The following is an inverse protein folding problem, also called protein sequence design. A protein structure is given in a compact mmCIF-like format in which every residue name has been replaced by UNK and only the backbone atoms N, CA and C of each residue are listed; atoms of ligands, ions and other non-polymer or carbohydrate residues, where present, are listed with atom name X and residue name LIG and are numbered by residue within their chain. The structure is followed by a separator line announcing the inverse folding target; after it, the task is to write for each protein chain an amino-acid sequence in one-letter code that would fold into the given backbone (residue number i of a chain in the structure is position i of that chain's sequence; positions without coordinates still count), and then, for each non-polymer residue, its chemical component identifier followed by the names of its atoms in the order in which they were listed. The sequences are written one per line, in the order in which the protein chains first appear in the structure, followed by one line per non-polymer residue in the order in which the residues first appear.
data_IF_519715391325
#
_entry.id   IF_519715391325
#
_cell.length_a   1.000
_cell.length_b   1.000
_cell.length_c   1.000
_cell.angle_alpha   90.00
_cell.angle_beta   90.00
_cell.angle_gamma   90.00
#
_symmetry.space_group_name_H-M   'P 1'
#
loop_
_entity.id
_entity.type
_entity.pdbx_description
1 polymer ?
#
# COMPACT_ATOMS: atom_id res chain seq x y z
N UNK A 1 -65.12 -19.39 -46.77
CA UNK A 1 -63.94 -18.31 -46.37
C UNK A 1 -63.15 -18.58 -45.38
N UNK A 2 -62.11 -19.12 -45.89
CA UNK A 2 -60.97 -18.98 -44.73
C UNK A 2 -60.07 -18.30 -44.50
N UNK A 3 -60.10 -18.04 -43.19
CA UNK A 3 -58.78 -16.96 -42.96
C UNK A 3 -57.28 -17.79 -42.60
N UNK A 4 -56.64 -17.64 -43.16
CA UNK A 4 -55.23 -17.63 -42.82
C UNK A 4 -54.56 -17.12 -41.98
N UNK A 5 -54.30 -16.94 -40.76
CA UNK A 5 -53.66 -16.64 -39.39
C UNK A 5 -52.04 -16.92 -39.60
N UNK A 6 -51.24 -15.71 -40.33
CA UNK A 6 -50.32 -15.73 -40.46
C UNK A 6 -49.44 -15.43 -39.00
N UNK A 7 -48.72 -16.38 -38.97
CA UNK A 7 -47.96 -16.49 -37.48
C UNK A 7 -46.74 -15.49 -37.75
N UNK A 8 -46.10 -14.20 -37.15
CA UNK A 8 -44.82 -13.98 -37.59
C UNK A 8 -44.05 -14.15 -36.75
N UNK A 9 -42.83 -14.89 -36.41
CA UNK A 9 -41.67 -15.77 -35.52
C UNK A 9 -41.33 -14.01 -34.64
N UNK A 10 -41.50 -13.74 -33.38
CA UNK A 10 -40.38 -12.86 -32.73
C UNK A 10 -39.22 -13.37 -32.66
N UNK A 11 -38.28 -12.65 -33.39
CA UNK A 11 -37.25 -12.70 -32.95
C UNK A 11 -36.57 -11.85 -31.86
N UNK A 12 -36.40 -13.12 -30.95
CA UNK A 12 -35.47 -12.58 -29.07
C UNK A 12 -34.38 -12.25 -29.62
N UNK A 13 -33.50 -11.08 -29.69
CA UNK A 13 -32.42 -10.69 -29.60
C UNK A 13 -31.86 -11.08 -28.10
N UNK A 14 -30.71 -11.72 -28.37
CA UNK A 14 -30.10 -11.88 -26.89
C UNK A 14 -29.05 -10.64 -27.23
N UNK A 15 -29.36 -10.15 -26.48
CA UNK A 15 -28.15 -8.79 -25.76
C UNK A 15 -27.19 -8.73 -25.29
N UNK A 16 -26.21 -9.64 -25.95
CA UNK A 16 -25.20 -9.58 -24.85
C UNK A 16 -24.07 -8.55 -24.19
N UNK A 17 -24.77 -8.47 -22.73
CA UNK A 17 -23.97 -7.56 -21.69
C UNK A 17 -22.72 -7.91 -21.92
N UNK A 18 -21.30 -6.94 -21.85
CA UNK A 18 -20.11 -7.17 -22.24
C UNK A 18 -19.76 -7.91 -20.21
N UNK A 19 -19.48 -8.59 -20.03
CA UNK A 19 -18.51 -8.77 -18.87
C UNK A 19 -17.73 -8.27 -18.92
N UNK A 20 -17.78 -6.94 -18.11
CA UNK A 20 -16.34 -6.36 -17.73
C UNK A 20 -15.49 -7.42 -17.31
N UNK A 21 -14.23 -7.61 -17.56
CA UNK A 21 -13.34 -8.20 -17.18
C UNK A 21 -12.87 -7.44 -16.21
N UNK A 22 -13.11 -8.39 -14.54
CA UNK A 22 -12.40 -7.95 -13.73
C UNK A 22 -11.23 -7.76 -13.64
N UNK A 23 -10.32 -6.44 -13.40
CA UNK A 23 -8.42 -6.03 -13.10
C UNK A 23 -8.06 -7.57 -12.07
N UNK A 24 -7.13 -7.66 -12.58
CA UNK A 24 -6.39 -8.54 -11.96
C UNK A 24 -5.19 -7.87 -11.39
N UNK A 25 -4.67 -8.39 -9.93
CA UNK A 25 -4.02 -7.15 -9.05
C UNK A 25 -2.96 -8.49 -8.91
N UNK A 26 -1.48 -7.97 -8.77
CA UNK A 26 -0.59 -6.99 -8.71
C UNK A 26 -0.69 -6.96 -10.25
N UNK A 27 -0.39 -5.67 -10.18
CA UNK A 27 -0.41 -4.93 -11.97
C UNK A 27 0.94 -4.29 -11.69
N UNK A 28 1.85 -4.69 -13.14
CA UNK A 28 2.68 -4.22 -13.38
C UNK A 28 2.72 -3.34 -14.95
N UNK A 29 3.43 -2.15 -14.60
CA UNK A 29 3.45 -0.83 -15.69
C UNK A 29 4.81 -0.64 -16.27
N UNK A 30 5.67 -1.38 -17.61
CA UNK A 30 6.53 -1.24 -17.83
C UNK A 30 6.86 0.59 -17.41
N UNK A 31 8.70 0.66 -17.31
CA UNK A 31 9.08 2.03 -17.03
C UNK A 31 10.80 1.75 -17.48
N UNK A 32 10.79 3.43 -17.21
CA UNK A 32 12.61 3.29 -17.35
C UNK A 32 13.18 2.78 -16.73
N UNK A 33 14.17 1.59 -16.89
CA UNK A 33 14.89 0.70 -16.13
C UNK A 33 14.07 -0.16 -15.20
N UNK A 34 13.12 -0.74 -15.33
CA UNK A 34 12.48 -1.49 -14.61
C UNK A 34 10.62 -1.33 -14.97
N UNK A 35 10.10 -1.31 -13.52
CA UNK A 35 8.18 -1.40 -13.60
C UNK A 35 7.61 -0.77 -12.52
N UNK A 36 6.63 -0.08 -12.51
CA UNK A 36 5.61 0.53 -11.57
C UNK A 36 4.82 -1.13 -10.95
N UNK A 37 4.65 -1.15 -9.56
CA UNK A 37 3.97 -2.32 -9.10
C UNK A 37 3.03 -1.71 -8.25
N UNK A 38 1.48 -1.99 -9.09
CA UNK A 38 0.51 -1.58 -8.38
C UNK A 38 -0.09 -2.84 -7.73
N UNK A 39 0.02 -2.99 -6.25
CA UNK A 39 -0.60 -3.97 -5.69
C UNK A 39 -1.70 -4.56 -5.25
N UNK A 40 -2.90 -3.44 -4.94
CA UNK A 40 -3.98 -3.73 -5.35
C UNK A 40 -4.97 -2.89 -6.24
N UNK A 41 -6.62 -2.78 -6.10
CA UNK A 41 -7.14 -1.74 -6.70
C UNK A 41 -7.30 -0.68 -5.70
N UNK A 42 -7.32 -0.54 -4.59
CA UNK A 42 -7.04 1.04 -3.95
C UNK A 42 -5.57 1.74 -4.07
N UNK A 43 -5.01 0.73 -4.81
CA UNK A 43 -3.29 1.71 -4.86
C UNK A 43 -3.37 2.05 -6.24
N UNK A 44 -4.18 1.15 -7.43
CA UNK A 44 -4.43 2.18 -8.64
C UNK A 44 -5.34 3.41 -8.58
N UNK A 45 -6.21 3.28 -8.07
CA UNK A 45 -6.63 4.39 -7.53
C UNK A 45 -5.83 6.19 -7.31
N UNK A 46 -5.06 5.48 -6.41
CA UNK A 46 -3.78 6.19 -5.58
C UNK A 46 -3.27 6.99 -7.05
N UNK A 47 -2.44 5.94 -7.77
CA UNK A 47 -1.37 6.01 -9.03
C UNK A 47 -2.45 6.76 -9.65
N UNK A 48 -3.55 6.85 -10.34
CA UNK A 48 -4.55 7.13 -11.55
C UNK A 48 -4.36 9.24 -10.83
N UNK A 49 -5.07 8.98 -9.57
CA UNK A 49 -5.65 10.35 -8.84
C UNK A 49 -4.24 11.25 -8.57
N UNK A 50 -3.67 10.51 -7.54
CA UNK A 50 -2.27 11.52 -6.90
C UNK A 50 -0.88 11.42 -7.60
N UNK A 51 -0.65 10.27 -8.52
CA UNK A 51 0.09 10.50 -9.64
C UNK A 51 1.45 10.03 -8.97
N UNK A 52 1.60 9.40 -7.89
CA UNK A 52 2.50 8.48 -7.09
C UNK A 52 2.47 6.47 -7.36
N UNK A 53 3.99 6.20 -7.42
CA UNK A 53 3.68 4.30 -7.84
C UNK A 53 3.46 4.06 -6.11
N UNK A 54 2.65 2.78 -5.92
CA UNK A 54 2.84 2.45 -4.60
C UNK A 54 4.57 2.06 -4.30
N UNK A 55 5.14 1.29 -5.63
CA UNK A 55 6.15 0.56 -5.93
C UNK A 55 6.60 0.94 -6.92
N UNK A 56 8.07 1.19 -6.87
CA UNK A 56 8.87 1.24 -8.05
C UNK A 56 9.97 0.27 -8.44
N UNK A 57 10.26 -0.43 -9.00
CA UNK A 57 11.17 -1.69 -9.45
C UNK A 57 12.75 -0.68 -10.58
N UNK A 58 13.60 -0.37 -10.28
CA UNK A 58 14.85 0.07 -10.67
C UNK A 58 16.05 -1.07 -11.12
N UNK A 59 16.34 -2.00 -11.50
CA UNK A 59 17.10 -3.08 -12.19
C UNK A 59 16.75 -4.08 -10.69
N UNK A 60 17.72 -3.78 -10.07
CA UNK A 60 17.52 -4.78 -8.52
C UNK A 60 16.95 -3.75 -7.28
N UNK A 61 17.07 -2.94 -7.28
CA UNK A 61 16.41 -2.19 -6.51
C UNK A 61 15.23 -2.08 -6.22
N UNK A 62 14.07 -1.89 -5.50
CA UNK A 62 12.56 -1.30 -5.16
C UNK A 62 11.88 -0.59 -4.41
N UNK A 63 11.98 0.12 -4.72
CA UNK A 63 11.81 1.60 -4.08
C UNK A 63 10.18 1.76 -3.67
N UNK A 64 9.80 1.25 -2.20
CA UNK A 64 8.47 1.59 -1.82
C UNK A 64 7.88 2.72 -0.93
N UNK A 65 6.77 3.27 -1.39
CA UNK A 65 5.95 4.15 -1.52
C UNK A 65 5.80 3.90 -0.03
N UNK A 66 5.52 5.40 0.78
CA UNK A 66 5.44 5.65 2.24
C UNK A 66 3.66 5.11 2.99
N UNK A 67 4.17 4.29 3.91
CA UNK A 67 2.47 4.13 4.19
C UNK A 67 2.98 4.56 5.82
N UNK A 68 1.39 5.57 6.07
CA UNK A 68 0.97 6.57 7.06
C UNK A 68 0.67 5.55 8.03
N UNK A 69 1.21 5.73 9.33
CA UNK A 69 0.51 5.17 10.77
C UNK A 69 -0.52 6.44 11.05
N UNK A 70 -1.59 6.72 11.17
CA UNK A 70 -2.74 7.46 11.95
C UNK A 70 -3.76 6.73 12.19
N UNK A 71 -4.28 7.78 12.99
CA UNK A 71 -5.58 7.27 13.80
C UNK A 71 -6.61 7.35 12.65
N UNK A 72 -7.37 6.18 13.25
CA UNK A 72 -8.76 5.72 12.73
C UNK A 72 -9.63 6.23 13.15
N UNK A 73 -11.05 6.43 12.47
CA UNK A 73 -12.01 7.33 13.01
C UNK A 73 -12.60 7.02 14.77
N UNK A 74 -12.42 5.47 15.29
CA UNK A 74 -13.04 5.08 16.14
C UNK A 74 -11.75 4.68 17.09
N UNK A 75 -10.55 5.13 16.91
CA UNK A 75 -9.21 5.00 17.54
C UNK A 75 -8.72 5.95 18.38
N UNK A 76 -8.40 5.42 19.66
CA UNK A 76 -7.88 6.19 20.65
C UNK A 76 -6.25 6.55 20.46
N UNK A 77 -5.64 7.95 21.30
CA UNK A 77 -4.14 8.46 21.20
C UNK A 77 -3.12 7.43 21.98
N UNK A 78 -3.80 6.22 22.70
CA UNK A 78 -3.04 5.77 23.79
C UNK A 78 -2.12 4.75 22.80
N UNK A 79 -0.91 4.28 23.41
CA UNK A 79 -0.01 3.31 23.19
C UNK A 79 -0.16 2.09 22.45
N UNK A 80 -1.29 1.75 22.96
CA UNK A 80 -2.23 0.37 22.18
C UNK A 80 -2.17 0.44 21.12
N UNK A 81 -3.41 1.97 20.94
CA UNK A 81 -3.88 1.97 19.82
C UNK A 81 -2.93 2.90 18.45
N UNK A 82 -1.88 3.03 19.11
CA UNK A 82 -0.44 3.46 18.22
C UNK A 82 0.12 2.36 17.57
N UNK A 83 0.40 0.98 18.56
CA UNK A 83 0.69 -0.07 18.20
C UNK A 83 0.09 -0.58 17.10
N UNK A 84 -0.78 -0.66 17.19
CA UNK A 84 -1.86 -1.01 15.92
C UNK A 84 -1.91 0.01 14.92
N UNK A 85 -1.85 1.20 15.11
CA UNK A 85 -1.92 1.88 13.70
C UNK A 85 -0.65 1.56 13.08
N UNK A 86 0.43 1.96 13.67
CA UNK A 86 1.68 1.03 13.08
C UNK A 86 1.69 -0.18 12.40
N UNK A 87 1.46 -0.75 12.98
CA UNK A 87 1.20 -2.33 12.70
C UNK A 87 0.01 -2.16 11.23
N UNK A 88 -0.09 -1.41 11.10
CA UNK A 88 -1.54 -1.45 10.20
C UNK A 88 -0.61 -1.11 8.46
N UNK A 89 0.41 -0.25 9.02
CA UNK A 89 1.09 0.24 8.22
C UNK A 89 2.28 -0.57 7.26
N UNK A 90 3.05 -1.39 8.46
CA UNK A 90 3.93 -2.52 8.58
C UNK A 90 3.56 -3.57 7.16
N UNK A 91 1.44 -3.86 7.78
CA UNK A 91 1.28 -4.74 6.99
C UNK A 91 0.77 -4.15 5.65
N UNK A 92 0.82 -2.60 5.47
CA UNK A 92 0.70 -2.30 4.03
C UNK A 92 1.60 -2.65 3.41
N UNK A 93 2.64 -2.43 4.04
CA UNK A 93 4.07 -2.53 3.61
C UNK A 93 4.67 -3.58 2.86
N UNK A 94 3.87 -4.85 3.72
CA UNK A 94 3.86 -6.21 3.69
C UNK A 94 3.84 -6.75 2.12
N UNK A 95 2.47 -6.46 2.55
CA UNK A 95 1.43 -6.55 0.83
C UNK A 95 2.26 -5.69 -0.07
N UNK A 96 2.67 -4.70 0.11
CA UNK A 96 3.35 -4.04 -1.32
C UNK A 96 4.74 -4.73 -1.68
N UNK A 97 5.44 -5.12 -0.54
CA UNK A 97 7.07 -6.21 -0.62
C UNK A 97 6.39 -7.28 -1.48
N UNK A 98 5.25 -8.27 -1.00
CA UNK A 98 4.93 -9.35 -1.78
C UNK A 98 4.45 -9.13 -3.02
N UNK A 99 3.86 -8.28 -3.45
CA UNK A 99 3.28 -7.77 -4.46
C UNK A 99 4.59 -7.67 -5.20
N UNK A 100 5.39 -7.13 -5.24
CA UNK A 100 7.05 -7.04 -5.92
C UNK A 100 7.83 -7.99 -6.09
N UNK A 101 7.08 -9.30 -5.47
CA UNK A 101 8.65 -10.49 -5.15
C UNK A 101 9.26 -10.12 -4.39
N UNK A 102 8.78 -9.42 -3.20
CA UNK A 102 10.01 -9.18 -2.38
C UNK A 102 9.46 -9.34 -0.55
N UNK A 103 10.30 -9.20 0.35
CA UNK A 103 9.68 -9.36 1.96
C UNK A 103 10.52 -8.31 2.44
N UNK A 104 10.20 -8.44 3.61
CA UNK A 104 11.59 -7.92 4.74
C UNK A 104 12.52 -7.50 4.43
N UNK A 105 13.04 -9.81 5.08
CA UNK A 105 14.41 -9.93 4.69
C UNK A 105 15.18 -9.04 3.53
N UNK A 106 14.62 -8.68 2.21
CA UNK A 106 15.32 -7.60 1.57
C UNK A 106 15.28 -6.36 1.46
N UNK A 107 14.69 -6.15 2.82
CA UNK A 107 14.62 -4.37 3.28
C UNK A 107 16.08 -3.31 3.68
N UNK A 108 16.92 -2.88 3.17
CA UNK A 108 18.34 -2.35 3.17
C UNK A 108 18.11 -1.44 3.58
N UNK A 109 17.06 -0.08 3.43
CA UNK A 109 16.40 0.62 4.16
C UNK A 109 15.35 0.96 4.61
N UNK A 110 15.15 1.62 5.46
CA UNK A 110 13.95 2.42 6.17
C UNK A 110 14.38 4.23 6.13
N UNK A 111 12.92 4.57 5.55
CA UNK A 111 13.17 6.22 6.15
C UNK A 111 11.96 6.21 7.11
N UNK A 112 11.73 6.88 7.92
CA UNK A 112 10.55 7.60 8.59
C UNK A 112 10.40 8.91 9.05
N UNK A 113 9.51 9.44 8.83
CA UNK A 113 8.76 10.65 9.28
C UNK A 113 7.99 10.71 9.98
N UNK A 114 8.54 11.38 11.04
CA UNK A 114 7.60 11.49 12.21
C UNK A 114 6.86 12.76 12.78
N UNK A 115 5.79 12.80 13.01
CA UNK A 115 5.53 14.13 13.62
C UNK A 115 5.29 13.80 15.08
N UNK A 116 6.64 14.44 15.46
CA UNK A 116 6.29 14.01 16.99
C UNK A 116 5.74 14.72 18.54
N UNK A 117 4.73 16.09 18.08
CA UNK A 117 4.36 16.90 18.86
C UNK A 117 2.73 17.01 18.36
N UNK A 118 2.01 17.48 18.85
CA UNK A 118 0.52 17.63 19.25
C UNK A 118 -0.67 16.96 19.81
N UNK A 119 -1.26 17.03 19.31
CA UNK A 119 -2.86 16.16 20.07
C UNK A 119 -2.95 14.45 19.72
N UNK A 120 -2.82 14.45 18.79
CA UNK A 120 -2.71 12.44 18.12
C UNK A 120 -1.43 11.84 18.87
N UNK A 121 -0.07 12.51 19.59
CA UNK A 121 0.43 11.64 19.87
C UNK A 121 0.64 10.93 21.20
N UNK A 122 1.16 9.47 21.00
CA UNK A 122 0.44 8.63 21.75
C UNK A 122 1.60 8.96 23.07
N UNK A 123 2.44 9.31 23.13
CA UNK A 123 4.26 9.50 24.37
C UNK A 123 5.32 10.18 23.87
N UNK A 124 6.02 10.82 24.32
CA UNK A 124 7.35 11.25 24.13
C UNK A 124 7.91 10.20 23.10
N UNK A 125 8.61 11.20 22.07
CA UNK A 125 9.57 10.56 21.19
C UNK A 125 10.18 9.21 21.29
N UNK A 126 11.31 9.26 22.47
CA UNK A 126 11.92 8.17 22.38
C UNK A 126 10.42 6.90 22.58
N UNK A 127 9.64 7.29 23.39
CA UNK A 127 8.59 5.95 23.64
C UNK A 127 7.87 5.62 21.97
N UNK A 128 7.58 6.43 21.51
CA UNK A 128 7.07 6.26 20.09
C UNK A 128 7.56 5.56 19.47
N UNK A 129 9.28 6.03 19.63
CA UNK A 129 10.47 4.92 18.54
C UNK A 129 10.15 3.60 19.31
N UNK A 130 10.38 3.69 20.71
CA UNK A 130 10.69 2.07 21.26
C UNK A 130 9.09 1.25 20.54
N UNK A 131 7.78 1.84 20.88
CA UNK A 131 7.07 0.92 19.91
C UNK A 131 6.89 0.83 18.76
N UNK A 132 7.39 1.35 17.88
CA UNK A 132 7.57 1.56 16.11
C UNK A 132 8.51 0.50 16.19
N UNK A 133 9.95 0.01 17.20
CA UNK A 133 10.71 -1.21 17.18
C UNK A 133 10.17 -2.17 17.52
N UNK A 134 8.84 -2.50 18.60
CA UNK A 134 8.58 -3.38 19.03
C UNK A 134 7.85 -3.55 18.05
N UNK A 135 6.78 -3.30 17.25
CA UNK A 135 6.10 -3.62 15.65
C UNK A 135 7.04 -4.04 14.77
N UNK A 136 7.99 -3.17 14.73
CA UNK A 136 9.08 -3.26 13.57
C UNK A 136 9.65 -4.62 13.63
N UNK A 137 9.85 -5.24 14.58
CA UNK A 137 10.59 -6.51 15.08
C UNK A 137 9.36 -7.45 15.08
N UNK A 138 8.40 -7.63 14.67
CA UNK A 138 7.44 -8.71 14.38
C UNK A 138 7.74 -9.10 13.03
N UNK A 139 7.87 -8.38 11.97
CA UNK A 139 8.29 -8.35 10.72
C UNK A 139 9.33 -8.44 10.14
N UNK A 140 10.40 -7.74 10.76
CA UNK A 140 11.71 -7.77 10.39
C UNK A 140 12.40 -9.13 11.60
N UNK A 141 12.79 -10.05 11.07
CA UNK A 141 13.67 -11.11 11.99
C UNK A 141 15.16 -11.26 11.74
N UNK A 142 15.51 -11.11 10.42
CA UNK A 142 16.88 -11.13 9.61
C UNK A 142 17.56 -9.50 10.62
N UNK A 143 18.74 -9.41 9.65
CA UNK A 143 19.48 -8.39 9.86
C UNK A 143 18.84 -6.76 9.68
N UNK A 144 19.41 -6.03 10.83
CA UNK A 144 18.49 -5.01 10.59
C UNK A 144 18.99 -3.68 9.11
N UNK A 145 17.89 -3.57 8.67
CA UNK A 145 17.93 -2.15 7.79
C UNK A 145 18.94 -1.23 8.06
N UNK A 146 19.37 -0.55 7.38
CA UNK A 146 19.77 0.83 7.62
C UNK A 146 18.14 1.78 7.60
N UNK A 147 18.41 2.80 8.90
CA UNK A 147 17.20 3.22 9.32
C UNK A 147 17.45 5.16 9.50
N UNK A 148 16.54 5.80 9.08
CA UNK A 148 16.95 7.43 9.07
C UNK A 148 15.30 7.85 9.57
N UNK A 149 15.07 8.01 10.48
CA UNK A 149 14.17 8.93 11.43
C UNK A 149 14.18 10.48 11.73
N UNK A 150 13.10 11.15 10.79
CA UNK A 150 13.23 12.75 10.84
C UNK A 150 12.14 12.89 10.92
N UNK A 151 12.10 13.99 12.38
CA UNK A 151 10.89 15.24 12.15
C UNK A 151 10.42 15.83 11.18
N UNK A 152 9.14 15.80 10.89
CA UNK A 152 8.32 16.83 10.49
C UNK A 152 7.01 17.51 11.07
N UNK A 153 6.96 18.49 10.38
CA UNK A 153 5.30 19.82 11.39
C UNK A 153 4.50 19.04 10.80
N UNK A 154 3.81 17.64 9.77
CA UNK A 154 3.16 17.40 9.71
C UNK A 154 3.33 15.96 8.35
N UNK A 155 2.49 15.26 8.13
CA UNK A 155 1.91 14.37 6.85
C UNK A 155 0.64 14.88 6.24
N UNK A 156 0.83 14.16 5.04
CA UNK A 156 -0.13 14.55 3.97
C UNK A 156 -1.49 13.94 4.53
N UNK A 157 -1.81 13.05 4.73
CA UNK A 157 -2.78 12.66 5.70
C UNK A 157 -3.42 13.36 6.97
N UNK A 158 -4.17 13.86 7.22
CA UNK A 158 -4.41 14.10 9.11
C UNK A 158 -4.39 13.15 9.85
N UNK A 159 -4.22 13.33 11.03
CA UNK A 159 -3.93 12.77 11.96
C UNK A 159 -3.01 11.58 11.81
N UNK A 160 -1.92 11.60 10.73
CA UNK A 160 -1.15 10.61 10.05
C UNK A 160 0.12 11.23 11.07
N UNK A 161 0.98 9.89 11.85
CA UNK A 161 2.02 10.36 13.59
C UNK A 161 3.18 9.55 12.65
N UNK A 162 3.49 8.60 12.05
CA UNK A 162 4.26 8.24 11.17
C UNK A 162 4.52 7.81 9.64
N UNK A 163 5.46 8.34 8.71
CA UNK A 163 4.89 7.40 7.72
C UNK A 163 6.47 6.93 7.64
N UNK A 164 6.62 5.78 6.98
CA UNK A 164 7.60 4.68 7.09
C UNK A 164 7.12 4.16 5.41
N UNK A 165 8.86 4.56 5.26
CA UNK A 165 9.38 4.43 3.24
C UNK A 165 10.12 2.85 3.73
N UNK A 166 10.33 2.05 2.41
CA UNK A 166 11.66 1.06 2.32
C UNK A 166 11.83 1.32 0.87
N UNK A 167 13.64 0.89 0.98
CA UNK A 167 14.49 0.68 -0.16
C UNK A 167 14.65 -1.00 0.48
N UNK A 168 13.92 -1.62 -1.06
CA UNK A 168 14.64 -3.07 -0.65
C UNK A 168 15.70 -3.36 -2.10
N UNK A 169 16.65 -4.75 -1.66
CA UNK A 169 17.26 -5.71 -2.66
C UNK A 169 16.82 -6.38 -2.95
N UNK A 170 15.87 -6.63 -4.20
CA UNK A 170 15.26 -7.80 -4.78
C UNK A 170 15.24 -7.87 -6.02
N UNK A 171 15.98 -8.39 -6.66
CA UNK A 171 16.62 -8.53 -8.05
C UNK A 171 15.09 -9.67 -8.37
N UNK A 172 15.11 -9.91 -9.51
CA UNK A 172 13.80 -10.13 -10.49
C UNK A 172 14.33 -12.18 -10.37
N UNK A 173 13.89 -12.54 -9.85
CA UNK A 173 14.08 -14.07 -9.88
C UNK A 173 14.17 -14.60 -11.66
N UNK A 174 15.04 -15.10 -12.08
CA UNK A 174 15.14 -15.47 -13.39
C UNK A 174 13.83 -16.59 -13.69
#
# INVERSE_FOLDING_TARGET
MAFRRLLLPVLCALVATPVLAQETYPKTIPSSGGEVIIPAERNQKAYDEFKYAPARRAGDMLYVSGAVAGRGKDEGTDPESFKRQVRRAFVALDNTLKASGATFDDVVMINSFHVWEGPDQPAPRWEQLAMINAVKSEFIKGAHPAWTAVGTSGLLPEGGIVEIQLIAYAPKKK
#
